data_IF_353448671021
#
_entry.id   IF_353448671021
#
_cell.length_a   1.000
_cell.length_b   1.000
_cell.length_c   1.000
_cell.angle_alpha   90.00
_cell.angle_beta   90.00
_cell.angle_gamma   90.00
#
_symmetry.space_group_name_H-M   'P 1'
#
loop_
_entity.id
_entity.type
_entity.pdbx_description
1 polymer ?
#
# COMPACT_ATOMS: atom_id res chain seq x y z
N UNK A 1 -3.00 -17.35 6.04
CA UNK A 1 -2.10 -17.06 5.07
C UNK A 1 -2.03 -15.89 4.05
N UNK A 2 -0.41 -14.76 4.80
CA UNK A 2 0.25 -13.82 3.77
C UNK A 2 0.08 -14.68 2.47
N UNK A 3 -0.66 -14.06 1.47
CA UNK A 3 -0.08 -14.12 -0.15
C UNK A 3 0.77 -13.19 -0.23
N UNK A 4 2.18 -13.85 -0.79
CA UNK A 4 2.76 -12.63 -1.32
C UNK A 4 2.92 -12.43 -2.78
N UNK A 5 2.49 -10.95 -3.01
CA UNK A 5 2.47 -10.79 -4.75
C UNK A 5 3.41 -9.92 -5.04
N UNK A 6 3.47 -10.38 -6.97
CA UNK A 6 4.48 -9.93 -7.48
C UNK A 6 4.16 -8.57 -7.70
N UNK A 7 4.64 -7.25 -7.87
CA UNK A 7 4.41 -5.85 -8.17
C UNK A 7 4.03 -5.80 -9.53
N UNK A 8 4.11 -6.65 -10.21
CA UNK A 8 3.64 -7.01 -11.63
C UNK A 8 2.55 -6.94 -11.93
N UNK A 9 1.73 -8.02 -11.52
CA UNK A 9 0.77 -8.44 -10.75
C UNK A 9 -0.27 -7.40 -10.37
N UNK A 10 -0.23 -6.95 -9.55
CA UNK A 10 -0.52 -5.61 -8.71
C UNK A 10 -0.51 -4.59 -9.43
N UNK A 11 0.20 -4.35 -10.38
CA UNK A 11 0.07 -3.37 -11.58
C UNK A 11 -0.61 -3.55 -12.37
N UNK A 12 -1.00 -4.96 -12.97
CA UNK A 12 -2.11 -5.23 -13.69
C UNK A 12 -3.60 -5.26 -13.14
N UNK A 13 -3.59 -5.17 -12.06
CA UNK A 13 -4.65 -5.36 -11.05
C UNK A 13 -5.28 -3.86 -10.68
N UNK A 14 -4.35 -2.86 -10.46
CA UNK A 14 -4.08 -1.97 -10.54
C UNK A 14 -5.03 -1.04 -12.05
N UNK A 15 -4.65 -1.50 -13.11
CA UNK A 15 -5.28 -1.24 -14.06
C UNK A 15 -6.99 -1.81 -14.54
N UNK A 16 -6.84 -2.64 -13.76
CA UNK A 16 -8.24 -3.78 -14.36
C UNK A 16 -9.43 -3.45 -13.18
N UNK A 17 -8.83 -3.33 -12.08
CA UNK A 17 -9.51 -3.52 -10.56
C UNK A 17 -10.24 -2.06 -10.23
N UNK A 18 -10.92 -1.79 -8.77
CA UNK A 18 -11.41 -0.74 -8.18
C UNK A 18 -10.36 -0.78 -7.50
N UNK A 19 -9.87 0.39 -6.46
CA UNK A 19 -8.88 0.70 -5.86
C UNK A 19 -9.56 0.09 -4.19
N UNK A 20 -10.50 0.18 -4.27
CA UNK A 20 -11.54 -0.56 -3.02
C UNK A 20 -11.33 -2.20 -3.35
N UNK A 21 -10.98 -2.78 -3.97
CA UNK A 21 -10.65 -4.55 -4.42
C UNK A 21 -9.36 -4.65 -3.71
N UNK A 22 -8.51 -3.40 -4.17
CA UNK A 22 -7.18 -3.74 -3.92
C UNK A 22 -6.58 -3.55 -2.41
N UNK A 23 -7.47 -3.22 -1.91
CA UNK A 23 -7.67 -2.66 -0.32
C UNK A 23 -7.44 -4.77 -0.10
N UNK A 24 -7.60 -5.20 -0.35
CA UNK A 24 -7.45 -6.49 -0.12
C UNK A 24 -6.86 -7.47 -0.47
N UNK A 25 -5.67 -7.14 -1.41
CA UNK A 25 -4.48 -7.84 -2.43
C UNK A 25 -3.42 -8.84 -1.38
N UNK A 26 -3.37 -7.55 -0.50
CA UNK A 26 -2.26 -8.70 0.67
C UNK A 26 -0.94 -7.91 0.64
N UNK A 27 0.09 -8.85 1.10
CA UNK A 27 1.21 -7.98 1.36
C UNK A 27 2.33 -8.04 -0.16
N UNK A 28 2.73 -7.21 -0.63
CA UNK A 28 3.98 -6.79 -1.93
C UNK A 28 5.40 -6.34 -1.62
N UNK A 29 6.25 -7.29 -1.80
CA UNK A 29 7.62 -7.02 -1.51
C UNK A 29 8.32 -6.27 -2.70
N UNK A 30 8.80 -4.76 -2.36
CA UNK A 30 9.03 -3.55 -3.33
C UNK A 30 10.18 -2.84 -2.68
N UNK A 31 11.32 -2.75 -3.72
CA UNK A 31 12.46 -1.85 -3.00
C UNK A 31 11.39 -0.12 -2.83
N UNK A 32 11.84 0.32 -2.11
CA UNK A 32 11.79 1.88 -1.47
C UNK A 32 10.99 2.83 -2.93
N UNK A 33 12.37 2.59 -3.99
CA UNK A 33 11.75 3.20 -5.28
C UNK A 33 10.50 2.87 -6.19
N UNK A 34 10.47 1.64 -5.82
CA UNK A 34 9.25 0.77 -6.57
C UNK A 34 7.96 1.63 -5.89
N UNK A 35 7.92 1.55 -4.93
CA UNK A 35 7.16 2.02 -3.69
C UNK A 35 6.46 3.55 -3.76
N UNK A 36 7.45 3.85 -4.44
CA UNK A 36 6.93 5.51 -4.32
C UNK A 36 6.47 5.51 -5.89
N UNK A 37 6.89 4.78 -6.72
CA UNK A 37 6.31 4.58 -7.91
C UNK A 37 5.22 3.83 -8.10
N UNK A 38 4.85 2.75 -7.61
CA UNK A 38 3.65 2.43 -7.19
C UNK A 38 2.30 3.63 -6.57
N UNK A 39 2.69 3.97 -5.40
CA UNK A 39 2.18 5.43 -4.91
C UNK A 39 1.46 6.02 -5.67
N UNK A 40 2.85 6.49 -6.70
CA UNK A 40 1.69 7.68 -7.77
C UNK A 40 0.74 7.13 -8.38
N UNK A 41 0.50 6.16 -8.99
CA UNK A 41 -0.33 5.23 -9.66
C UNK A 41 -1.62 5.20 -9.29
N UNK A 42 -1.08 4.69 -7.33
CA UNK A 42 -2.43 4.61 -6.85
C UNK A 42 -2.78 5.45 -6.18
N UNK A 43 -2.56 7.09 -6.08
CA UNK A 43 -2.90 8.38 -6.45
C UNK A 43 -3.75 8.91 -7.63
N UNK A 44 -3.39 8.98 -8.64
CA UNK A 44 -3.87 8.93 -9.88
C UNK A 44 -5.44 8.38 -10.03
N UNK A 45 -5.36 6.95 -9.52
CA UNK A 45 -6.79 6.16 -9.32
C UNK A 45 -7.10 6.48 -8.87
N UNK A 46 -7.30 6.96 -7.37
CA UNK A 46 -7.80 7.62 -6.56
C UNK A 46 -8.31 8.62 -6.81
N UNK A 47 -7.83 9.55 -7.58
CA UNK A 47 -8.13 10.68 -7.50
C UNK A 47 -9.34 10.67 -9.25
N UNK A 48 -8.92 9.60 -9.77
CA UNK A 48 -10.32 9.25 -10.67
C UNK A 48 -11.28 8.07 -10.48
N UNK A 49 -11.02 8.10 -9.33
CA UNK A 49 -12.37 6.82 -8.48
C UNK A 49 -12.46 7.81 -7.76
N UNK A 50 -12.34 9.42 -7.46
CA UNK A 50 -13.22 10.13 -6.13
C UNK A 50 -12.92 9.78 -5.31
N UNK A 51 -11.69 9.30 -4.68
CA UNK A 51 -11.16 9.04 -3.67
C UNK A 51 -10.26 9.72 -2.95
N UNK A 52 -10.03 9.83 -1.22
CA UNK A 52 -8.94 10.58 -0.89
C UNK A 52 -7.74 9.87 -0.19
N UNK A 53 -6.47 10.28 -0.39
CA UNK A 53 -5.62 9.33 0.40
C UNK A 53 -4.66 10.52 1.47
N UNK A 54 -4.97 9.94 2.44
CA UNK A 54 -4.84 11.14 3.47
C UNK A 54 -3.02 10.36 4.27
N UNK A 55 -1.99 11.30 4.98
CA UNK A 55 -0.56 10.68 5.11
C UNK A 55 0.59 11.49 4.46
N UNK A 56 1.81 10.84 4.87
CA UNK A 56 2.28 9.54 6.04
C UNK A 56 1.99 9.84 7.53
N UNK A 57 1.37 9.31 8.01
CA UNK A 57 1.65 8.80 9.12
C UNK A 57 2.80 7.91 9.57
N UNK A 58 3.78 8.59 10.55
CA UNK A 58 5.07 7.60 10.87
C UNK A 58 4.56 6.72 12.11
N UNK A 59 5.31 5.39 12.24
CA UNK A 59 5.00 4.70 12.99
C UNK A 59 6.11 3.51 13.27
N UNK A 60 6.02 2.85 14.14
CA UNK A 60 7.12 1.60 14.21
C UNK A 60 6.21 0.03 14.65
N UNK A 61 6.67 -0.59 13.56
CA UNK A 61 5.21 -1.75 13.82
C UNK A 61 6.20 -3.15 13.76
N UNK A 62 6.35 -3.96 14.66
CA UNK A 62 7.29 -5.28 14.45
C UNK A 62 8.92 -4.93 14.61
N UNK A 63 9.21 -4.13 14.97
CA UNK A 63 10.86 -3.27 15.00
C UNK A 63 10.91 -3.06 13.39
N UNK A 64 9.98 -2.31 12.67
CA UNK A 64 10.28 -1.55 11.21
C UNK A 64 10.02 -0.49 10.98
N UNK A 65 10.10 0.66 10.51
CA UNK A 65 9.54 1.48 10.18
C UNK A 65 8.22 1.62 9.34
N UNK A 66 6.55 2.01 10.01
CA UNK A 66 5.99 1.97 8.90
C UNK A 66 5.13 3.03 8.54
N UNK A 67 5.14 3.47 7.60
CA UNK A 67 4.00 4.71 6.49
C UNK A 67 3.11 4.48 6.78
N UNK A 68 1.99 4.78 7.01
CA UNK A 68 0.86 4.80 6.83
C UNK A 68 -0.41 5.76 6.29
N UNK A 69 -1.36 5.07 5.06
CA UNK A 69 -1.75 6.19 4.21
C UNK A 69 -3.03 5.74 4.46
N UNK A 70 -3.92 6.15 4.65
CA UNK A 70 -5.41 5.81 5.07
C UNK A 70 -6.31 6.34 3.60
N UNK A 71 -7.14 5.59 2.90
CA UNK A 71 -7.77 5.72 1.59
C UNK A 71 -9.47 5.89 2.16
N UNK A 72 -9.81 7.40 1.87
CA UNK A 72 -11.14 7.66 2.34
C UNK A 72 -12.08 8.09 1.22
N UNK A 73 -13.31 7.72 1.67
CA UNK A 73 -14.26 8.05 0.44
C UNK A 73 -15.63 8.56 0.88
N UNK A 74 -15.73 9.92 1.02
CA UNK A 74 -16.97 10.56 1.55
C UNK A 74 -16.45 10.84 3.12
N UNK A 75 -15.24 10.95 3.52
CA UNK A 75 -14.37 11.36 5.01
C UNK A 75 -15.02 9.74 5.51
N UNK A 76 -15.27 9.21 5.13
CA UNK A 76 -14.65 7.48 5.56
C UNK A 76 -13.72 6.94 5.08
N UNK A 77 -13.17 6.56 6.11
CA UNK A 77 -11.79 5.57 6.07
C UNK A 77 -12.50 4.15 5.47
N UNK A 78 -11.90 3.99 4.14
CA UNK A 78 -12.05 2.33 3.39
C UNK A 78 -11.38 1.97 3.43
N UNK A 79 -10.21 1.94 3.78
CA UNK A 79 -9.03 0.89 4.44
C UNK A 79 -7.54 1.97 4.26
N UNK A 80 -6.50 1.31 4.49
CA UNK A 80 -5.14 1.83 4.52
C UNK A 80 -4.04 0.80 3.83
N UNK A 81 -2.88 1.99 3.79
CA UNK A 81 -1.71 1.00 2.58
C UNK A 81 -1.05 1.64 3.48
N UNK A 82 -0.15 0.26 3.80
CA UNK A 82 1.22 0.66 5.24
C UNK A 82 2.22 -0.06 4.09
N UNK A 83 3.43 0.48 4.24
CA UNK A 83 4.63 0.70 3.57
C UNK A 83 5.55 0.06 5.28
N UNK A 84 6.09 -0.98 5.18
CA UNK A 84 7.15 -1.27 5.89
C UNK A 84 8.55 -1.28 5.65
N UNK A 85 9.64 -0.83 6.08
CA UNK A 85 11.10 -0.35 5.67
C UNK A 85 11.91 -0.96 7.41
N UNK A 86 12.94 -1.11 6.96
CA UNK A 86 13.75 -1.17 7.80
C UNK A 86 15.25 -2.46 7.73
N UNK A 87 16.23 -2.20 8.80
CA UNK A 87 17.14 -3.34 8.64
C UNK A 87 16.66 -4.09 9.99
N UNK A 88 16.07 -5.46 9.72
CA UNK A 88 16.20 -6.62 10.48
C UNK A 88 17.08 -7.56 10.01
N UNK A 89 17.46 -8.18 11.23
CA UNK A 89 18.47 -8.92 11.13
C UNK A 89 19.18 -10.15 10.40
N UNK A 90 19.60 -9.69 9.04
CA UNK A 90 19.47 -10.19 7.53
C UNK A 90 19.21 -9.78 6.31
N UNK A 91 18.01 -9.35 6.41
CA UNK A 91 17.53 -8.86 4.81
C UNK A 91 17.00 -7.32 5.05
N UNK A 92 17.00 -6.46 3.89
CA UNK A 92 16.90 -5.45 4.10
C UNK A 92 14.80 -6.08 3.59
N UNK A 93 14.01 -5.77 5.15
CA UNK A 93 12.49 -5.99 4.74
C UNK A 93 11.77 -4.87 4.24
N UNK A 94 11.37 -4.30 3.14
CA UNK A 94 10.38 -3.67 2.30
C UNK A 94 9.38 -4.08 1.63
N UNK A 95 8.44 -4.08 2.06
CA UNK A 95 6.88 -4.39 1.75
C UNK A 95 5.62 -3.53 1.97
N UNK A 96 4.85 -3.60 0.98
CA UNK A 96 3.66 -2.60 1.23
C UNK A 96 2.10 -3.91 1.69
N UNK A 97 1.40 -3.28 2.67
CA UNK A 97 0.06 -4.49 3.26
C UNK A 97 -1.21 -3.45 2.74
N UNK A 98 -1.75 -4.12 1.95
CA UNK A 98 -3.24 -3.30 1.91
C UNK A 98 -4.33 -3.99 3.27
N UNK A 99 -5.10 -3.08 3.42
CA UNK A 99 -6.40 -3.70 4.64
C UNK A 99 -7.48 -2.83 4.14
N UNK A 100 -8.42 -3.63 4.60
CA UNK A 100 -9.48 -2.76 4.03
C UNK A 100 -10.09 -2.22 5.57
N UNK A 101 -10.84 -1.23 5.73
CA UNK A 101 -11.35 -1.10 7.74
C UNK A 101 -12.88 -1.13 7.26
#
# INVERSE_FOLDING_TARGET
MSTTILMEEFKEALKSKKLSELLNYGEIYCSKEDFFSLMSLIWDKAISEGLKIEGPILTTERGLNKLQYNVKKNNEVIGEISYYYGNYYLRYKSFVTFSRK
#
